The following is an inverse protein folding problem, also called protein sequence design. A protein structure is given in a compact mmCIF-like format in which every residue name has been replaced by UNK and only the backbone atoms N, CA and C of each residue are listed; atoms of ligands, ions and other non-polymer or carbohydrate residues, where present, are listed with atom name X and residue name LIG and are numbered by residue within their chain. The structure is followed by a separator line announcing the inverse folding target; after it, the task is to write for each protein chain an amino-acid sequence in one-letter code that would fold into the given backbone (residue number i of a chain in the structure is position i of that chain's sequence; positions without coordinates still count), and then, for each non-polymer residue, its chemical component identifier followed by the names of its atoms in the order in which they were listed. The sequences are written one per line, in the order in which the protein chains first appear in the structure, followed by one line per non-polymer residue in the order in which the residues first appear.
data_IF_333809219380
#
_entry.id   IF_333809219380
#
_cell.length_a   1.000
_cell.length_b   1.000
_cell.length_c   1.000
_cell.angle_alpha   90.00
_cell.angle_beta   90.00
_cell.angle_gamma   90.00
#
_symmetry.space_group_name_H-M   'P 1'
#
loop_
_entity.id
_entity.type
_entity.pdbx_description
1 polymer ?
#
# COMPACT_ATOMS: atom_id res chain seq x y z
N UNK A 1 -7.68 -5.59 -11.27
CA UNK A 1 -6.12 -4.76 -11.32
C UNK A 1 -6.34 -3.26 -10.66
N UNK A 2 -5.05 -3.21 -9.67
CA UNK A 2 -5.27 -1.42 -8.86
C UNK A 2 -4.94 -0.23 -10.10
N UNK A 3 -5.15 0.79 -10.32
CA UNK A 3 -4.56 1.74 -10.87
C UNK A 3 -4.43 3.18 -10.15
N UNK A 4 -3.50 4.04 -10.28
CA UNK A 4 -3.54 5.43 -9.45
C UNK A 4 -4.61 6.17 -9.92
N UNK A 5 -5.57 6.85 -9.03
CA UNK A 5 -6.37 8.02 -9.10
C UNK A 5 -5.42 8.95 -8.56
N UNK A 6 -5.22 9.95 -9.47
CA UNK A 6 -3.94 11.27 -9.01
C UNK A 6 -5.30 12.03 -8.28
N UNK A 7 -4.82 12.42 -7.05
CA UNK A 7 -5.49 13.59 -6.03
C UNK A 7 -4.51 14.36 -5.27
N UNK A 8 -4.71 15.25 -4.55
CA UNK A 8 -4.44 15.95 -3.47
C UNK A 8 -5.18 15.66 -2.11
N UNK A 9 -6.25 15.09 -2.43
CA UNK A 9 -7.12 15.25 -1.19
C UNK A 9 -6.65 14.52 0.18
N UNK A 10 -7.03 14.92 1.16
CA UNK A 10 -6.77 13.90 2.41
C UNK A 10 -7.60 12.74 2.64
N UNK A 11 -7.06 11.83 3.11
CA UNK A 11 -8.51 10.43 3.59
C UNK A 11 -9.58 11.00 3.91
N UNK A 12 -9.73 12.12 4.80
CA UNK A 12 -10.76 12.74 5.11
C UNK A 12 -11.98 13.14 4.00
N UNK A 13 -11.56 13.96 3.26
CA UNK A 13 -11.81 15.12 2.58
C UNK A 13 -12.08 14.21 1.28
N UNK A 14 -11.47 12.78 0.54
CA UNK A 14 -12.12 12.04 -0.12
C UNK A 14 -12.98 11.61 0.12
N UNK A 15 -13.47 11.01 1.11
CA UNK A 15 -14.99 10.33 1.90
C UNK A 15 -15.53 11.45 1.73
N UNK A 16 -15.55 12.61 2.65
CA UNK A 16 -16.74 13.80 2.91
C UNK A 16 -16.94 14.09 1.00
N UNK A 17 -16.02 14.44 0.27
CA UNK A 17 -16.40 15.25 -1.17
C UNK A 17 -16.84 13.82 -2.11
N UNK A 18 -16.85 12.41 -1.68
CA UNK A 18 -17.09 11.01 -2.14
C UNK A 18 -16.45 11.09 -3.35
N UNK A 19 -15.45 11.14 -3.49
CA UNK A 19 -14.39 11.54 -5.00
C UNK A 19 -14.42 10.62 -5.65
N UNK A 20 -14.54 9.73 -5.32
CA UNK A 20 -14.84 8.25 -5.83
C UNK A 20 -15.67 8.38 -7.09
N UNK A 21 -17.03 8.97 -6.94
CA UNK A 21 -17.87 9.50 -7.99
C UNK A 21 -16.53 10.51 -9.16
N UNK A 22 -16.23 11.10 -8.90
CA UNK A 22 -14.71 11.98 -10.07
C UNK A 22 -13.86 10.92 -10.82
N UNK A 23 -13.51 9.92 -9.95
CA UNK A 23 -12.63 8.64 -10.41
C UNK A 23 -13.18 8.59 -12.16
N UNK A 24 -12.18 8.88 -13.06
CA UNK A 24 -12.82 8.28 -14.01
C UNK A 24 -11.60 7.61 -15.30
N UNK A 25 -11.77 7.11 -15.76
CA UNK A 25 -10.62 6.16 -16.69
C UNK A 25 -11.78 5.73 -18.33
N UNK A 26 -10.91 6.58 -19.37
CA UNK A 26 -12.01 6.75 -20.51
C UNK A 26 -12.00 5.81 -21.42
N UNK A 27 -10.54 5.48 -21.37
CA UNK A 27 -10.34 4.21 -22.23
C UNK A 27 -9.88 2.96 -21.39
N UNK A 28 -10.20 1.70 -22.06
CA UNK A 28 -10.06 0.63 -21.70
C UNK A 28 -8.43 0.36 -21.09
N UNK A 29 -7.74 -0.24 -20.34
CA UNK A 29 -6.28 -0.33 -20.36
C UNK A 29 -5.61 -1.37 -21.28
N UNK A 30 -6.63 -2.61 -21.33
CA UNK A 30 -6.26 -3.58 -22.42
C UNK A 30 -6.52 -3.32 -23.72
N UNK A 31 -7.21 -2.43 -24.22
CA UNK A 31 -8.11 -1.57 -25.62
C UNK A 31 -8.13 -0.48 -25.69
N UNK A 32 -7.02 0.52 -25.32
CA UNK A 32 -6.71 1.53 -25.87
C UNK A 32 -7.43 2.38 -27.11
N UNK A 33 -7.91 1.48 -27.80
CA UNK A 33 -9.04 1.75 -29.41
C UNK A 33 -10.17 1.72 -29.16
N UNK A 34 -10.85 1.10 -27.65
CA UNK A 34 -12.27 1.13 -27.99
C UNK A 34 -12.63 -0.24 -28.22
N UNK A 35 -13.95 -0.43 -28.17
CA UNK A 35 -14.70 -1.80 -29.28
C UNK A 35 -15.02 -2.75 -28.23
N UNK A 36 -14.10 -2.55 -26.54
CA UNK A 36 -14.61 -4.00 -25.67
C UNK A 36 -15.75 -4.05 -24.65
N UNK A 37 -16.51 -2.91 -24.79
CA UNK A 37 -17.34 -2.32 -23.96
C UNK A 37 -17.01 -2.08 -22.44
N UNK A 38 -16.27 -1.72 -22.40
CA UNK A 38 -15.38 -1.14 -21.09
C UNK A 38 -16.02 -0.13 -20.16
N UNK A 39 -16.77 -0.16 -18.88
CA UNK A 39 -17.64 0.61 -18.51
C UNK A 39 -17.43 0.75 -17.52
N UNK A 40 -17.98 1.61 -16.44
CA UNK A 40 -17.69 1.84 -14.81
C UNK A 40 -18.31 0.53 -14.29
N UNK A 41 -18.82 0.00 -13.28
CA UNK A 41 -18.62 -1.17 -12.79
C UNK A 41 -19.04 -0.66 -11.16
N UNK A 42 -19.05 0.34 -10.94
CA UNK A 42 -19.58 0.70 -9.45
C UNK A 42 -18.60 1.21 -8.66
N UNK A 43 -18.49 0.80 -7.45
CA UNK A 43 -17.82 0.70 -6.65
C UNK A 43 -17.56 -0.04 -5.42
N UNK A 44 -15.86 -0.35 -4.72
CA UNK A 44 -16.04 -1.25 -3.43
C UNK A 44 -15.61 -0.53 -2.11
N UNK A 45 -16.73 -1.29 -0.81
CA UNK A 45 -15.73 -0.31 -0.14
C UNK A 45 -14.67 -1.06 0.81
N UNK A 46 -14.18 -0.14 1.44
CA UNK A 46 -12.76 -0.71 2.28
C UNK A 46 -13.22 -0.12 3.64
N UNK A 47 -12.41 -1.06 4.60
CA UNK A 47 -12.52 -1.07 6.53
C UNK A 47 -12.42 0.20 6.65
N UNK A 48 -11.09 1.13 5.89
CA UNK A 48 -10.96 2.44 6.65
C UNK A 48 -9.98 3.48 5.52
N UNK A 49 -10.32 4.86 5.61
CA UNK A 49 -11.20 5.13 6.28
C UNK A 49 -12.90 4.74 6.00
N UNK A 50 -13.42 4.74 7.46
CA UNK A 50 -14.97 4.69 7.35
C UNK A 50 -15.57 4.93 5.95
N UNK A 51 -16.67 4.86 5.47
CA UNK A 51 -17.45 5.26 4.33
C UNK A 51 -16.47 5.46 2.58
N UNK A 52 -15.58 4.73 3.03
CA UNK A 52 -14.45 4.73 1.64
C UNK A 52 -14.85 4.09 0.83
N UNK A 53 -15.24 4.27 -0.27
CA UNK A 53 -15.42 3.43 -1.89
C UNK A 53 -14.28 4.20 -2.61
N UNK A 54 -14.45 2.81 -3.85
CA UNK A 54 -13.18 2.96 -4.13
C UNK A 54 -14.16 3.02 -6.04
N UNK A 55 -13.87 3.49 -7.08
CA UNK A 55 -14.07 3.32 -8.57
C UNK A 55 -13.85 2.25 -8.86
N UNK A 56 -14.57 1.57 -9.28
CA UNK A 56 -14.83 0.09 -10.47
C UNK A 56 -14.76 0.46 -11.74
N UNK A 57 -14.44 -0.54 -12.56
CA UNK A 57 -14.21 -0.47 -14.10
C UNK A 57 -13.91 -1.88 -14.51
N UNK A 58 -15.08 -2.30 -15.70
CA UNK A 58 -14.90 -3.74 -15.88
C UNK A 58 -14.92 -3.34 -18.07
N UNK A 59 -14.16 -4.33 -18.15
CA UNK A 59 -13.73 -4.62 -19.83
C UNK A 59 -14.71 -5.99 -19.65
N UNK A 60 -15.51 -6.24 -20.73
CA UNK A 60 -16.26 -7.29 -21.03
C UNK A 60 -15.08 -8.38 -21.78
N UNK A 61 -14.42 -7.87 -22.59
CA UNK A 61 -13.65 -9.07 -23.81
C UNK A 61 -12.60 -9.24 -23.01
N UNK A 62 -11.98 -8.56 -22.35
CA UNK A 62 -10.55 -8.47 -21.18
C UNK A 62 -10.69 -9.52 -20.17
N UNK A 63 -12.23 -10.06 -20.02
CA UNK A 63 -12.78 -10.27 -18.52
C UNK A 63 -11.78 -9.63 -17.60
N UNK A 64 -11.92 -8.53 -17.35
CA UNK A 64 -10.65 -8.11 -15.90
C UNK A 64 -11.50 -7.00 -15.80
N UNK A 65 -11.58 -6.62 -13.95
CA UNK A 65 -11.90 -5.44 -13.43
C UNK A 65 -10.53 -4.24 -13.47
N UNK A 66 -11.45 -3.31 -12.85
CA UNK A 66 -10.03 -2.23 -13.02
C UNK A 66 -10.40 -1.29 -11.78
N UNK A 67 -10.12 -1.12 -10.56
CA UNK A 67 -9.82 0.20 -9.45
C UNK A 67 -9.15 1.14 -9.63
N UNK A 68 -9.69 2.24 -9.25
CA UNK A 68 -8.90 3.60 -9.31
C UNK A 68 -8.70 3.77 -8.01
N UNK A 69 -8.05 3.33 -6.97
CA UNK A 69 -7.50 3.86 -5.89
C UNK A 69 -6.40 5.31 -5.60
N UNK A 70 -7.13 6.28 -4.77
CA UNK A 70 -6.78 7.55 -4.71
C UNK A 70 -5.01 7.19 -4.15
N UNK A 71 -4.43 8.40 -4.18
CA UNK A 71 -3.12 8.47 -3.82
C UNK A 71 -2.83 8.50 -1.96
N UNK A 72 -3.68 9.30 -1.58
CA UNK A 72 -3.95 9.30 -0.23
C UNK A 72 -4.08 7.88 0.83
N UNK A 73 -4.50 7.04 -0.44
CA UNK A 73 -4.85 5.68 0.31
C UNK A 73 -3.65 4.46 -0.03
N UNK A 74 -3.07 3.78 0.99
CA UNK A 74 -2.79 2.79 1.01
C UNK A 74 -2.81 1.29 0.34
N UNK A 75 -2.27 0.60 -0.73
CA UNK A 75 -2.29 -0.08 -1.64
C UNK A 75 -2.14 -1.38 -0.69
N UNK A 76 -3.00 -2.50 -1.09
CA UNK A 76 -2.95 -3.57 -0.11
C UNK A 76 -2.86 -3.65 1.38
N UNK A 77 -3.01 -2.96 2.16
CA UNK A 77 -3.08 -2.39 3.44
C UNK A 77 -4.28 -1.84 3.91
N UNK A 78 -5.49 -2.27 4.80
CA UNK A 78 -5.79 -1.27 5.48
C UNK A 78 -5.39 0.22 5.68
N UNK A 79 -5.38 1.60 5.87
CA UNK A 79 -5.21 3.02 5.96
C UNK A 79 -4.66 3.48 4.79
N UNK A 80 -4.41 4.87 5.21
CA UNK A 80 -3.67 5.67 4.17
C UNK A 80 -2.58 5.39 4.35
N UNK A 81 -1.80 6.14 3.33
CA UNK A 81 -0.51 6.29 3.19
C UNK A 81 0.28 7.30 4.22
N UNK A 82 -0.40 7.91 4.34
CA UNK A 82 0.20 9.19 5.66
C UNK A 82 0.73 8.32 7.36
N UNK A 83 -1.00 7.17 7.49
CA UNK A 83 -0.66 6.55 8.68
C UNK A 83 0.49 5.85 8.99
N UNK A 84 0.33 4.93 7.76
CA UNK A 84 1.21 3.83 7.32
C UNK A 84 2.82 4.51 7.83
N UNK A 85 3.18 6.02 6.96
CA UNK A 85 4.20 6.80 7.23
C UNK A 85 4.78 7.04 8.82
N UNK A 86 3.42 7.35 9.58
CA UNK A 86 3.48 7.49 10.92
C UNK A 86 3.71 6.53 11.98
N UNK A 87 3.18 5.68 11.15
CA UNK A 87 3.80 4.17 11.77
C UNK A 87 4.98 4.08 11.27
N UNK A 88 5.74 4.25 10.28
CA UNK A 88 7.39 3.84 10.22
C UNK A 88 8.38 4.80 10.87
N UNK A 89 7.41 6.13 10.94
CA UNK A 89 8.58 7.52 11.80
C UNK A 89 8.66 7.12 13.10
N UNK A 90 7.39 6.62 13.80
CA UNK A 90 7.45 6.39 14.81
C UNK A 90 8.60 4.60 15.05
N UNK A 91 8.57 3.93 14.25
CA UNK A 91 9.48 2.58 14.30
C UNK A 91 10.81 3.17 14.16
N UNK A 92 11.11 4.58 13.15
CA UNK A 92 12.49 4.59 13.21
C UNK A 92 13.08 6.30 14.00
N UNK A 93 12.32 6.75 14.34
CA UNK A 93 12.26 7.32 15.86
C UNK A 93 12.51 6.55 17.51
N UNK A 94 12.36 5.13 17.68
CA UNK A 94 12.25 4.55 18.41
C UNK A 94 13.42 3.67 19.09
N UNK A 95 13.91 3.82 20.53
CA UNK A 95 14.74 3.28 21.01
C UNK A 95 15.10 1.53 20.49
N UNK A 96 13.74 0.94 20.40
CA UNK A 96 13.79 -0.68 20.41
C UNK A 96 12.04 -0.74 19.47
N UNK A 97 11.05 -1.77 18.96
CA UNK A 97 10.23 -1.89 18.32
C UNK A 97 9.28 -2.02 19.78
N UNK A 98 9.75 -2.34 20.52
CA UNK A 98 8.41 -2.54 21.60
C UNK A 98 8.44 -1.16 22.20
N UNK A 99 9.42 -0.36 22.51
CA UNK A 99 8.99 0.64 22.57
C UNK A 99 8.13 1.72 21.60
N UNK A 100 8.10 1.35 20.57
CA UNK A 100 7.58 1.30 19.23
C UNK A 100 5.79 0.89 19.55
N UNK A 101 6.00 -0.43 19.72
CA UNK A 101 4.87 -0.62 20.02
C UNK A 101 3.55 0.12 21.14
N UNK A 102 4.69 0.24 21.80
CA UNK A 102 3.66 0.90 23.35
C UNK A 102 3.27 2.30 22.89
N UNK A 103 3.92 3.42 22.19
CA UNK A 103 3.30 4.28 21.67
C UNK A 103 2.50 4.37 20.69
N UNK A 104 2.47 3.15 19.96
CA UNK A 104 1.19 2.92 19.10
C UNK A 104 -0.12 2.55 19.21
N UNK A 105 -0.35 2.32 20.51
CA UNK A 105 -1.02 2.07 21.30
C UNK A 105 -2.40 1.37 20.32
N UNK A 106 -1.96 0.38 19.49
CA UNK A 106 -3.22 -0.73 19.12
C UNK A 106 -4.06 -1.77 20.02
N UNK A 107 -5.35 -1.85 20.41
CA UNK A 107 -5.92 -3.28 20.62
C UNK A 107 -5.53 -4.38 20.12
N UNK A 108 -4.05 -4.45 20.56
CA UNK A 108 -3.64 -5.92 19.93
C UNK A 108 -2.45 -6.35 20.47
N UNK A 109 -2.10 -7.39 20.94
CA UNK A 109 -1.52 -8.00 21.85
C UNK A 109 0.15 -7.84 20.97
N UNK A 110 1.45 -7.75 22.16
CA UNK A 110 2.26 -6.97 21.69
C UNK A 110 3.03 -7.93 20.62
N UNK A 111 2.93 -8.89 20.71
CA UNK A 111 3.28 -10.30 19.57
C UNK A 111 2.98 -10.01 18.13
N UNK A 112 1.31 -9.33 18.26
CA UNK A 112 0.13 -8.84 17.17
C UNK A 112 0.78 -7.39 16.64
N UNK A 113 1.50 -6.24 17.27
CA UNK A 113 2.02 -5.65 16.81
C UNK A 113 2.70 -5.76 16.13
N UNK A 114 3.97 -5.67 16.94
CA UNK A 114 5.28 -5.83 16.45
C UNK A 114 5.58 -6.56 14.79
N UNK A 115 4.22 -8.37 14.33
CA UNK A 115 4.10 -8.63 13.29
C UNK A 115 3.29 -6.99 12.88
N UNK A 116 2.44 -6.82 12.70
CA UNK A 116 1.93 -5.45 12.29
C UNK A 116 2.79 -4.31 11.69
N UNK A 117 3.71 -3.73 12.23
CA UNK A 117 4.48 -2.93 12.06
C UNK A 117 5.66 -3.98 11.29
N UNK A 118 6.14 -4.83 11.49
CA UNK A 118 7.23 -5.33 10.79
C UNK A 118 6.95 -5.58 9.57
N UNK A 119 5.34 -5.77 9.29
CA UNK A 119 5.28 -5.92 7.86
C UNK A 119 5.07 -4.77 6.89
N UNK A 120 4.62 -3.58 7.99
CA UNK A 120 4.99 -2.54 7.20
C UNK A 120 5.94 -1.79 6.82
N UNK A 121 6.58 -1.78 7.85
CA UNK A 121 8.25 -1.32 7.47
C UNK A 121 9.30 -1.85 6.26
N UNK A 122 8.75 -3.14 6.96
CA UNK A 122 9.54 -4.51 5.67
C UNK A 122 9.19 -3.59 3.95
N UNK A 123 7.46 -3.83 3.46
CA UNK A 123 7.03 -3.06 2.87
C UNK A 123 7.85 -1.86 1.84
N UNK A 124 7.57 -0.65 2.97
CA UNK A 124 7.68 0.61 2.64
C UNK A 124 9.17 0.16 2.52
N UNK A 125 10.47 -0.37 3.32
CA UNK A 125 11.49 -0.20 2.91
C UNK A 125 12.15 -1.00 1.51
N UNK A 126 11.39 -1.90 0.95
CA UNK A 126 11.22 -2.22 -0.37
C UNK A 126 10.96 -1.30 -1.37
N UNK A 127 9.84 -0.58 -1.00
CA UNK A 127 9.53 -0.11 -2.14
C UNK A 127 10.54 1.17 -2.69
N UNK A 128 10.95 1.86 -0.93
CA UNK A 128 12.35 2.91 -1.04
C UNK A 128 13.21 2.30 -2.00
N UNK A 129 13.65 0.73 -1.74
CA UNK A 129 15.15 0.63 -2.22
C UNK A 129 14.83 1.09 -3.94
N UNK A 130 13.50 0.07 -4.44
CA UNK A 130 13.22 0.05 -5.46
C UNK A 130 13.07 1.40 -6.41
N UNK A 131 12.72 2.65 -5.39
CA UNK A 131 12.84 3.94 -5.98
C UNK A 131 14.08 4.63 -6.10
N UNK A 132 14.88 4.09 -5.38
CA UNK A 132 16.65 5.04 -5.10
C UNK A 132 16.73 4.85 -6.69
N UNK A 133 16.77 3.29 -7.13
CA UNK A 133 16.98 2.20 -8.50
C UNK A 133 16.33 3.07 -9.42
N UNK A 134 14.64 3.17 -9.39
CA UNK A 134 14.06 3.87 -10.45
C UNK A 134 14.09 5.30 -10.90
N UNK A 135 14.51 6.16 -9.69
CA UNK A 135 14.85 7.45 -9.83
C UNK A 135 15.95 8.01 -9.26
N UNK A 136 17.03 7.70 -9.54
CA UNK A 136 18.07 8.08 -9.39
C UNK A 136 18.62 9.69 -9.23
N UNK A 137 18.23 10.47 -10.15
CA UNK A 137 17.99 11.76 -9.86
C UNK A 137 16.96 12.38 -8.86
N UNK A 138 16.49 12.17 -8.62
CA UNK A 138 16.07 12.54 -6.83
C UNK A 138 16.50 11.62 -5.74
N UNK A 139 16.67 10.64 -6.13
CA UNK A 139 17.45 9.91 -4.61
C UNK A 139 18.64 9.08 -4.67
N UNK A 140 19.36 9.61 -5.67
CA UNK A 140 21.37 9.68 -5.45
C UNK A 140 21.47 10.06 -4.11
N UNK A 141 22.17 8.45 -3.52
CA UNK A 141 22.60 9.02 -2.12
C UNK A 141 21.32 8.98 -0.62
N UNK A 142 20.26 8.34 -1.10
CA UNK A 142 19.08 8.26 -0.07
C UNK A 142 19.65 6.85 0.39
N UNK A 143 19.28 7.22 2.21
CA UNK A 143 19.16 5.28 2.37
C UNK A 143 17.12 5.06 2.21
N UNK A 144 17.20 3.96 2.63
CA UNK A 144 15.72 3.51 2.16
C UNK A 144 15.26 3.31 3.89
N UNK A 145 14.86 4.98 4.55
CA UNK A 145 14.15 5.10 5.17
C UNK A 145 13.76 6.62 5.12
N UNK A 146 12.17 6.67 5.29
CA UNK A 146 11.30 7.83 5.41
C UNK A 146 12.30 9.31 5.89
N UNK A 147 12.65 9.08 7.05
CA UNK A 147 13.53 10.21 6.95
C UNK A 147 14.64 10.68 6.32
N UNK A 148 15.37 10.14 5.49
CA UNK A 148 15.87 10.10 4.26
C UNK A 148 15.48 11.04 3.23
N UNK A 149 14.57 10.00 3.01
CA UNK A 149 13.09 10.69 1.55
C UNK A 149 13.00 12.17 1.80
N UNK A 150 12.20 12.17 3.16
CA UNK A 150 12.17 13.59 3.52
C UNK A 150 12.92 14.98 3.80
N UNK A 151 14.27 14.16 3.79
CA UNK A 151 15.21 15.31 3.88
C UNK A 151 15.77 15.59 2.15
N UNK A 152 15.78 14.66 1.33
CA UNK A 152 15.64 14.80 -0.03
C UNK A 152 14.85 15.77 -0.75
N UNK A 153 13.62 15.29 -0.70
CA UNK A 153 12.14 16.40 -0.76
C UNK A 153 11.93 17.20 -0.43
N UNK A 154 12.18 17.42 0.78
CA UNK A 154 11.79 18.64 2.02
C UNK A 154 10.32 18.65 2.16
N UNK A 155 9.66 17.63 2.27
CA UNK A 155 8.08 17.48 2.23
C UNK A 155 7.65 16.31 3.25
N UNK A 156 6.74 16.94 3.92
CA UNK A 156 5.81 15.83 5.26
C UNK A 156 4.58 15.66 5.26
N UNK A 157 3.17 14.70 4.33
CA UNK A 157 3.99 13.31 4.55
C UNK A 157 4.57 12.81 3.20
N UNK A 158 5.58 12.25 2.87
CA UNK A 158 6.27 11.90 1.88
C UNK A 158 5.73 10.81 0.82
N UNK A 159 4.96 9.55 1.40
CA UNK A 159 4.47 8.74 0.82
C UNK A 159 3.84 8.56 0.01
N UNK A 160 2.64 9.62 0.16
CA UNK A 160 1.53 10.21 -1.36
C UNK A 160 2.15 10.76 -2.47
N UNK A 161 3.41 11.66 -2.00
CA UNK A 161 4.49 12.37 -3.12
C UNK A 161 4.85 11.46 -3.70
N UNK A 162 5.38 10.05 -2.77
CA UNK A 162 6.43 9.31 -3.95
C UNK A 162 6.04 8.46 -4.58
N UNK A 163 4.72 8.26 -4.29
CA UNK A 163 3.39 7.70 -5.11
C UNK A 163 3.17 8.83 -6.25
N UNK A 164 2.91 9.92 -6.57
CA UNK A 164 3.39 10.51 -7.32
C UNK A 164 4.38 10.69 -8.36
N UNK A 165 5.70 10.73 -7.66
CA UNK A 165 6.54 11.16 -8.43
C UNK A 165 7.02 9.59 -9.23
N UNK A 166 6.58 8.83 -8.71
CA UNK A 166 6.77 6.96 -9.31
C UNK A 166 5.34 6.45 -10.13
N UNK A 167 4.55 7.41 -10.50
CA UNK A 167 3.46 7.72 -10.91
C UNK A 167 3.16 6.04 -12.42
N UNK A 168 4.48 6.60 -13.65
CA UNK A 168 4.93 5.59 -14.04
C UNK A 168 5.38 4.41 -14.13
N UNK A 169 6.09 3.95 -12.46
CA UNK A 169 6.33 2.75 -12.37
C UNK A 169 5.69 2.36 -11.11
N UNK A 170 4.13 2.51 -10.61
CA UNK A 170 3.58 2.33 -9.69
C UNK A 170 3.34 0.18 -9.90
N UNK A 171 3.50 0.18 -11.34
CA UNK A 171 3.04 -1.33 -11.50
C UNK A 171 4.30 -2.49 -10.71
N UNK A 172 5.98 -1.62 -11.20
CA UNK A 172 7.32 -2.06 -10.38
C UNK A 172 7.00 -2.13 -9.02
N UNK A 173 6.20 -1.09 -8.13
CA UNK A 173 6.50 -0.91 -6.89
C UNK A 173 5.68 -1.84 -6.33
N UNK A 174 6.01 -2.56 -5.20
CA UNK A 174 5.58 -3.24 -4.19
C UNK A 174 4.65 -2.19 -3.26
N UNK A 175 2.92 -3.23 -3.18
CA UNK A 175 2.44 -2.01 -1.61
C UNK A 175 3.52 -1.86 -0.24
N UNK A 176 3.09 -1.05 0.21
CA UNK A 176 1.23 -0.33 0.27
C UNK A 176 1.74 0.63 -0.82
N UNK A 177 2.62 1.51 -1.01
CA UNK A 177 3.25 2.85 -1.80
C UNK A 177 2.74 2.26 -3.51
N UNK A 178 3.48 1.46 -4.55
CA UNK A 178 2.36 0.63 -5.58
C UNK A 178 1.96 -0.53 -5.96
N UNK A 179 1.28 -0.83 -6.94
CA UNK A 179 0.57 -1.81 -7.33
C UNK A 179 0.63 -3.04 -7.70
N UNK A 180 2.37 -3.15 -7.75
CA UNK A 180 3.04 -4.20 -8.01
C UNK A 180 2.78 -5.86 -7.37
N UNK A 181 3.74 -6.45 -7.81
CA UNK A 181 4.06 -7.81 -6.80
C UNK A 181 4.31 -7.64 -5.25
N UNK A 182 3.79 -8.63 -4.46
CA UNK A 182 4.23 -8.23 -2.89
C UNK A 182 5.75 -8.55 -2.93
N UNK A 183 6.62 -8.70 -2.29
CA UNK A 183 7.86 -9.28 -2.14
C UNK A 183 7.60 -10.70 -1.99
N UNK A 184 8.68 -11.55 -2.56
CA UNK A 184 8.36 -12.74 -2.41
C UNK A 184 8.73 -13.45 -1.23
N UNK A 185 8.37 -13.87 0.21
CA UNK A 185 8.61 -14.22 1.44
C UNK A 185 9.94 -15.40 0.71
N UNK A 186 10.79 -15.51 1.09
CA UNK A 186 11.81 -16.01 1.42
C UNK A 186 11.51 -17.38 1.63
N UNK A 187 11.06 -18.37 0.78
CA UNK A 187 11.17 -20.12 1.16
C UNK A 187 11.91 -20.74 2.12
N UNK A 188 11.52 -19.68 3.45
CA UNK A 188 12.83 -20.75 4.50
C UNK A 188 11.99 -22.09 4.00
N UNK A 189 13.03 -22.79 3.44
CA UNK A 189 12.52 -24.66 3.35
C UNK A 189 12.09 -25.10 5.00
N UNK A 190 10.84 -25.21 4.86
CA UNK A 190 10.35 -25.50 6.34
C UNK A 190 10.59 -26.49 6.37
N UNK A 191 12.10 -27.22 7.18
CA UNK A 191 12.41 -28.30 7.98
C UNK A 191 11.37 -28.32 9.25
N UNK A 192 10.04 -28.37 9.08
CA UNK A 192 9.59 -28.77 10.26
C UNK A 192 9.20 -29.88 10.45
N UNK A 193 9.96 -30.58 11.40
CA UNK A 193 9.57 -31.51 12.08
C UNK A 193 8.36 -31.57 12.72
N UNK A 194 7.48 -31.74 12.01
CA UNK A 194 5.74 -31.50 12.32
C UNK A 194 6.25 -32.72 13.66
N UNK A 195 5.26 -32.88 14.66
CA UNK A 195 5.43 -33.72 15.81
C UNK A 195 3.77 -33.99 15.15
N UNK A 196 3.76 -35.50 15.20
CA UNK A 196 2.15 -35.88 14.91
C UNK A 196 1.44 -35.77 16.08
N UNK A 197 0.12 -35.10 15.54
CA UNK A 197 -0.60 -34.95 16.82
C UNK A 197 -1.11 -36.54 17.25
N UNK A 198 -1.22 -36.80 18.38
CA UNK A 198 -1.46 -38.09 18.91
C UNK A 198 -2.98 -38.01 19.34
N UNK A 199 -3.57 -39.01 19.08
CA UNK A 199 -5.31 -38.94 18.87
C UNK A 199 -5.65 -38.90 20.11
N UNK A 200 -6.45 -38.10 20.40
CA UNK A 200 -6.91 -37.84 21.11
C UNK A 200 -7.49 -38.75 22.01
N UNK A 201 -7.56 -39.19 23.54
CA UNK A 201 -7.86 -40.42 24.21
C UNK A 201 -9.53 -40.70 24.45
N UNK A 202 -9.62 -41.70 24.52
CA UNK A 202 -11.04 -42.23 24.70
C UNK A 202 -11.50 -41.79 25.65
N UNK A 203 -13.10 -41.04 25.49
CA UNK A 203 -13.98 -41.09 26.74
C UNK A 203 -14.13 -41.97 27.77
#
# INVERSE_FOLDING_TARGET
MQMRFATDLSPEEYVRQEAWKNAKLDNCPLHPKGGCGFCRNGTYKRRFPEGTKIARFYCPKGHKSFSLLPDCLASRLSGSLDEVEAVIVEVENSTSQEAAADRLRLDIELPGILRWMRHRVVLVRVALSILIELLPSLFAGCTPSISSFRSALCLEPILPELRGCASLYLHLLPPPLGFGPRPEKKKFKKNHFQHKTGSDPPV
#
